data_IF_346336561810
#
_entry.id   IF_346336561810
#
_cell.length_a   1.000
_cell.length_b   1.000
_cell.length_c   1.000
_cell.angle_alpha   90.00
_cell.angle_beta   90.00
_cell.angle_gamma   90.00
#
_symmetry.space_group_name_H-M   'P 1'
#
loop_
_entity.id
_entity.type
_entity.pdbx_description
1 polymer ?
#
# COMPACT_ATOMS: atom_id res chain seq x y z
N UNK A 1 -45.29 -12.57 -27.63
CA UNK A 1 -43.81 -13.74 -28.09
C UNK A 1 -43.38 -13.73 -26.73
N UNK A 2 -43.05 -14.83 -26.32
CA UNK A 2 -42.07 -15.28 -25.01
C UNK A 2 -40.80 -15.54 -25.74
N UNK A 3 -39.92 -14.87 -25.25
CA UNK A 3 -38.43 -14.58 -25.85
C UNK A 3 -38.37 -16.54 -25.33
N UNK A 4 -37.71 -17.13 -25.96
CA UNK A 4 -37.41 -18.88 -25.30
C UNK A 4 -35.88 -18.37 -25.20
N UNK A 5 -35.03 -17.43 -24.01
CA UNK A 5 -34.05 -17.33 -23.40
C UNK A 5 -33.19 -18.94 -23.77
N UNK A 6 -32.56 -19.17 -24.82
CA UNK A 6 -31.82 -20.43 -25.07
C UNK A 6 -30.83 -20.79 -24.21
N UNK A 7 -30.56 -22.41 -23.78
CA UNK A 7 -30.11 -22.26 -22.56
C UNK A 7 -28.69 -22.02 -22.24
N UNK A 8 -27.87 -22.12 -23.55
CA UNK A 8 -26.81 -21.79 -23.82
C UNK A 8 -26.16 -20.20 -23.42
N UNK A 9 -27.33 -18.80 -23.11
CA UNK A 9 -27.40 -17.78 -22.91
C UNK A 9 -27.27 -17.65 -20.95
N UNK A 10 -28.06 -18.74 -20.82
CA UNK A 10 -28.15 -18.59 -19.12
C UNK A 10 -27.30 -19.20 -18.18
N UNK A 11 -26.47 -20.38 -19.37
CA UNK A 11 -25.02 -20.53 -18.96
C UNK A 11 -23.87 -19.33 -19.01
N UNK A 12 -24.17 -18.38 -19.88
CA UNK A 12 -23.26 -17.08 -20.58
C UNK A 12 -23.25 -16.38 -19.53
N UNK A 13 -24.67 -15.76 -18.24
CA UNK A 13 -25.24 -15.16 -17.89
C UNK A 13 -24.71 -15.60 -15.84
N UNK A 14 -24.58 -16.89 -15.79
CA UNK A 14 -24.14 -17.34 -14.53
C UNK A 14 -22.57 -17.60 -14.78
N UNK A 15 -21.83 -17.84 -15.52
CA UNK A 15 -20.17 -17.30 -15.23
C UNK A 15 -19.93 -15.88 -15.58
N UNK A 16 -20.59 -15.11 -16.64
CA UNK A 16 -20.26 -13.62 -15.41
C UNK A 16 -20.38 -13.42 -14.53
N UNK A 17 -21.68 -13.53 -14.10
CA UNK A 17 -21.99 -13.03 -12.11
C UNK A 17 -21.05 -14.14 -11.58
N UNK A 18 -20.67 -15.23 -11.66
CA UNK A 18 -19.81 -16.07 -10.78
C UNK A 18 -18.33 -15.31 -10.93
N UNK A 19 -17.91 -14.84 -12.49
CA UNK A 19 -16.56 -14.23 -12.45
C UNK A 19 -17.09 -12.33 -11.39
N UNK A 20 -17.60 -12.20 -11.29
CA UNK A 20 -18.24 -10.71 -10.65
C UNK A 20 -18.13 -11.68 -8.88
N UNK A 21 -18.79 -12.14 -8.69
CA UNK A 21 -18.81 -12.36 -7.14
C UNK A 21 -17.65 -13.03 -6.62
N UNK A 22 -16.39 -13.65 -7.65
CA UNK A 22 -15.18 -14.15 -7.00
C UNK A 22 -14.15 -12.83 -7.11
N UNK A 23 -14.39 -11.91 -7.91
CA UNK A 23 -13.33 -10.55 -7.70
C UNK A 23 -13.98 -9.74 -6.87
N UNK A 24 -15.05 -9.88 -5.75
CA UNK A 24 -14.95 -9.33 -4.49
C UNK A 24 -14.24 -10.02 -3.66
N UNK A 25 -14.40 -10.84 -3.59
CA UNK A 25 -13.83 -11.79 -2.50
C UNK A 25 -12.07 -11.79 -2.13
N UNK A 26 -11.68 -11.37 -3.59
CA UNK A 26 -10.14 -10.75 -2.93
C UNK A 26 -9.87 -10.13 -2.90
N UNK A 27 -9.49 -9.98 -1.57
CA UNK A 27 -9.03 -8.72 -0.86
C UNK A 27 -8.03 -8.46 -1.42
N UNK A 28 -8.61 -7.45 -2.04
CA UNK A 28 -7.38 -6.26 -2.56
C UNK A 28 -6.53 -6.14 -1.02
N UNK A 29 -4.86 -5.84 -1.52
CA UNK A 29 -4.18 -5.84 -0.77
C UNK A 29 -3.96 -3.99 -0.32
N UNK A 30 -5.55 -3.79 0.02
CA UNK A 30 -5.29 -2.49 0.83
C UNK A 30 -3.99 -2.50 1.46
N UNK A 31 -2.93 -2.72 1.19
CA UNK A 31 -1.73 -1.37 1.35
C UNK A 31 -2.10 -1.21 3.60
N UNK A 32 -1.07 -1.78 3.74
CA UNK A 32 -0.59 -1.44 5.19
C UNK A 32 -0.32 -0.03 5.69
N UNK A 33 -1.59 1.02 5.43
CA UNK A 33 -1.36 2.70 5.16
C UNK A 33 -2.49 2.99 5.90
N UNK A 34 -2.72 3.13 7.42
CA UNK A 34 -3.28 4.24 8.71
C UNK A 34 -1.96 4.22 9.12
N UNK A 35 -0.65 5.14 8.62
CA UNK A 35 0.47 5.69 9.20
C UNK A 35 0.73 6.63 7.95
N UNK A 36 0.27 7.57 8.48
CA UNK A 36 0.32 8.75 7.31
C UNK A 36 1.67 9.78 7.61
N UNK A 37 2.96 9.41 7.23
CA UNK A 37 4.17 10.22 6.94
C UNK A 37 5.42 9.37 6.58
N UNK A 38 6.15 10.14 6.51
CA UNK A 38 7.38 9.87 6.06
C UNK A 38 8.51 10.03 7.49
N UNK A 39 9.02 8.93 7.57
CA UNK A 39 10.55 8.62 8.07
C UNK A 39 11.42 8.40 7.36
N UNK A 40 12.72 9.11 7.80
CA UNK A 40 14.30 8.92 7.32
C UNK A 40 15.19 9.05 8.10
N UNK A 41 15.68 7.57 8.31
CA UNK A 41 16.49 7.16 8.87
C UNK A 41 18.06 6.89 8.05
N UNK A 42 18.47 7.58 8.51
CA UNK A 42 19.93 7.96 8.25
C UNK A 42 20.92 6.72 8.52
N UNK A 43 22.14 6.43 7.43
CA UNK A 43 23.04 5.38 8.43
C UNK A 43 24.59 5.91 7.80
N UNK A 44 25.77 5.66 8.28
CA UNK A 44 26.94 6.06 8.43
C UNK A 44 27.49 5.49 6.79
N UNK A 45 26.90 4.39 6.02
CA UNK A 45 27.36 4.18 5.19
C UNK A 45 26.17 2.91 4.25
N UNK A 46 26.44 2.53 3.06
CA UNK A 46 25.15 1.43 2.51
C UNK A 46 24.85 0.74 3.24
N UNK A 47 25.66 0.07 4.19
CA UNK A 47 25.22 -1.33 4.87
C UNK A 47 24.04 -1.32 5.47
N UNK A 48 23.76 0.33 5.97
CA UNK A 48 22.39 0.26 7.03
C UNK A 48 22.32 -0.36 8.11
N UNK A 49 23.61 -0.40 8.85
CA UNK A 49 24.10 -1.38 9.86
C UNK A 49 23.72 -0.43 11.09
N UNK A 50 24.88 0.97 10.99
CA UNK A 50 24.63 2.05 11.77
C UNK A 50 24.00 3.66 11.59
N UNK A 51 22.83 3.36 12.49
CA UNK A 51 21.93 4.31 12.55
C UNK A 51 23.10 5.77 13.06
N UNK A 52 22.98 7.20 12.57
CA UNK A 52 23.63 7.85 12.25
C UNK A 52 22.67 9.23 12.80
N UNK A 53 21.48 9.23 12.01
CA UNK A 53 19.94 10.30 12.37
C UNK A 53 18.61 9.61 12.07
N UNK A 54 18.12 10.68 12.00
CA UNK A 54 16.44 10.84 12.13
C UNK A 54 16.28 11.71 11.47
N UNK A 55 15.10 11.75 10.28
CA UNK A 55 14.14 12.38 10.12
C UNK A 55 12.57 12.45 9.97
N UNK A 56 11.66 12.75 10.62
CA UNK A 56 10.58 12.34 10.27
C UNK A 56 9.86 13.21 10.10
N UNK A 57 8.81 13.72 8.76
CA UNK A 57 8.04 14.72 8.24
C UNK A 57 6.62 14.38 8.45
N UNK A 58 5.91 14.49 9.10
CA UNK A 58 4.28 14.43 9.46
C UNK A 58 3.36 15.29 8.45
N UNK A 59 2.44 14.13 8.38
CA UNK A 59 1.26 14.91 7.25
C UNK A 59 0.73 16.40 7.67
N UNK A 60 0.54 16.31 9.25
CA UNK A 60 0.71 17.69 9.26
C UNK A 60 1.55 19.30 9.50
N UNK A 61 2.41 18.49 8.70
CA UNK A 61 3.60 19.98 8.37
C UNK A 61 4.42 19.85 9.27
N UNK A 62 4.43 18.92 10.54
CA UNK A 62 5.39 19.00 11.43
C UNK A 62 6.41 18.55 11.25
N UNK A 63 7.88 18.37 11.30
CA UNK A 63 8.61 17.60 11.45
C UNK A 63 10.08 17.54 12.48
N UNK A 64 10.62 16.57 12.37
CA UNK A 64 11.39 16.45 13.54
C UNK A 64 13.18 16.27 13.07
N UNK A 65 13.91 16.28 13.21
CA UNK A 65 15.00 16.19 13.05
C UNK A 65 16.32 15.97 14.42
N UNK A 66 17.29 14.75 14.13
CA UNK A 66 18.35 14.22 15.01
C UNK A 66 19.48 13.64 14.56
N UNK A 67 20.74 14.16 15.01
CA UNK A 67 21.94 13.08 14.40
C UNK A 67 22.34 13.99 13.58
N UNK A 68 23.59 13.21 12.80
CA UNK A 68 24.66 13.59 12.35
C UNK A 68 24.46 12.72 10.83
N UNK A 69 23.33 13.60 9.88
CA UNK A 69 23.30 13.02 8.89
C UNK A 69 24.27 12.84 7.52
N UNK A 70 24.44 11.20 6.93
CA UNK A 70 25.11 11.26 5.77
C UNK A 70 24.31 11.16 5.21
N UNK A 71 24.91 10.61 3.83
CA UNK A 71 24.46 10.63 2.19
C UNK A 71 23.12 9.08 2.39
N UNK A 72 23.26 7.70 2.83
CA UNK A 72 22.78 6.97 2.88
C UNK A 72 21.28 7.21 3.98
N UNK A 73 20.43 6.77 3.21
CA UNK A 73 18.71 6.65 4.07
C UNK A 73 18.14 6.04 3.68
N UNK A 74 17.82 4.99 4.85
CA UNK A 74 15.88 4.30 4.56
C UNK A 74 14.79 5.16 4.45
N UNK A 75 13.66 4.88 4.01
CA UNK A 75 12.50 5.41 4.12
C UNK A 75 11.41 4.46 4.74
N UNK A 76 10.96 5.08 5.83
CA UNK A 76 9.98 4.17 6.48
C UNK A 76 8.54 5.01 6.32
N UNK A 77 7.37 3.90 6.28
CA UNK A 77 6.38 4.74 6.70
C UNK A 77 6.22 5.15 8.52
N UNK A 78 5.76 6.77 8.52
CA UNK A 78 5.94 7.31 9.94
C UNK A 78 4.47 7.37 10.55
N UNK A 79 4.63 6.83 11.51
CA UNK A 79 2.91 6.47 12.81
C UNK A 79 2.73 8.05 13.20
N UNK A 80 3.47 8.62 13.06
CA UNK A 80 2.90 10.22 12.62
C UNK A 80 2.26 9.76 11.20
#
# INVERSE_FOLDING_TARGET
MKARISSRLRFALLSILFVLTFSLITPSQAQQTTRTGHEFIYYSDATHTTQVGIWIICQNGTSFRSGQITQFVVIEPSGC
#
